data_IF_928068970468
#
_entry.id   IF_928068970468
#
_cell.length_a   1.000
_cell.length_b   1.000
_cell.length_c   1.000
_cell.angle_alpha   90.00
_cell.angle_beta   90.00
_cell.angle_gamma   90.00
#
_symmetry.space_group_name_H-M   'P 1'
#
loop_
_entity.id
_entity.type
_entity.pdbx_description
1 polymer ?
#
# COMPACT_ATOMS: atom_id res chain seq x y z
N UNK A 1 -21.94 1.59 1.09
CA UNK A 1 -21.01 1.61 0.54
C UNK A 1 -19.64 1.08 1.62
N UNK A 2 -19.27 -0.55 1.45
CA UNK A 2 -18.47 -0.87 2.14
C UNK A 2 -16.91 0.01 2.27
N UNK A 3 -16.17 -0.32 3.04
CA UNK A 3 -15.16 0.71 3.51
C UNK A 3 -14.29 -0.59 2.52
N UNK A 4 -13.37 -0.08 1.43
CA UNK A 4 -11.87 -0.93 1.07
C UNK A 4 -10.77 -1.20 2.10
N UNK A 5 -10.92 -0.74 3.32
CA UNK A 5 -10.60 -1.20 4.59
C UNK A 5 -10.78 -2.47 5.35
N UNK A 6 -11.81 -2.82 5.08
CA UNK A 6 -12.75 -3.96 5.20
C UNK A 6 -12.60 -5.08 4.63
N UNK A 7 -12.57 -4.66 3.31
CA UNK A 7 -12.51 -6.21 2.50
C UNK A 7 -10.74 -6.73 2.62
N UNK A 8 -11.00 -8.09 3.02
CA UNK A 8 -10.09 -8.97 3.45
C UNK A 8 -9.53 -10.06 2.21
N UNK A 9 -8.55 -10.84 2.27
CA UNK A 9 -8.09 -11.87 1.08
C UNK A 9 -8.91 -13.38 2.04
N UNK A 10 -9.20 -14.00 1.09
CA UNK A 10 -10.01 -15.21 1.26
C UNK A 10 -8.78 -16.25 1.79
N UNK A 11 -8.28 -16.68 3.34
CA UNK A 11 -7.69 -17.62 3.71
C UNK A 11 -7.02 -18.35 2.59
N UNK A 12 -8.11 -19.44 1.36
CA UNK A 12 -7.46 -20.16 0.62
C UNK A 12 -6.30 -19.58 -0.12
N UNK A 13 -6.81 -18.36 -1.12
CA UNK A 13 -5.83 -17.25 -1.77
C UNK A 13 -4.88 -16.99 -1.01
N UNK A 14 -4.91 -16.44 0.33
CA UNK A 14 -3.76 -16.22 0.86
C UNK A 14 -2.63 -17.35 1.07
N UNK A 15 -3.09 -18.66 1.22
CA UNK A 15 -2.36 -20.11 1.50
C UNK A 15 -1.74 -19.98 0.27
N UNK A 16 -2.80 -20.09 -0.64
CA UNK A 16 -1.85 -20.36 -1.98
C UNK A 16 -1.00 -19.28 -2.71
N UNK A 17 -1.08 -18.31 -2.45
CA UNK A 17 -0.31 -16.98 -2.55
C UNK A 17 0.94 -17.11 -1.99
N UNK A 18 0.98 -17.71 -0.70
CA UNK A 18 1.96 -18.18 0.13
C UNK A 18 2.62 -19.53 -0.12
N UNK A 19 2.23 -20.35 -0.69
CA UNK A 19 2.73 -21.53 -1.18
C UNK A 19 3.77 -21.17 -2.79
N UNK A 20 2.95 -20.38 -3.42
CA UNK A 20 3.61 -20.68 -4.79
C UNK A 20 5.07 -19.35 -4.68
N UNK A 21 4.94 -18.41 -3.39
CA UNK A 21 5.55 -17.61 -2.65
C UNK A 21 7.15 -18.35 -2.64
N UNK A 22 6.90 -19.16 -2.15
CA UNK A 22 8.23 -20.00 -0.84
C UNK A 22 8.22 -21.20 -1.33
N UNK A 23 7.61 -21.81 -2.99
CA UNK A 23 7.95 -22.64 -3.84
C UNK A 23 9.37 -21.91 -5.01
N UNK A 24 8.85 -20.81 -4.90
CA UNK A 24 10.19 -20.09 -5.72
C UNK A 24 10.93 -19.62 -5.37
N UNK A 25 11.21 -19.13 -3.77
CA UNK A 25 12.15 -18.54 -3.02
C UNK A 25 13.19 -19.95 -2.61
N UNK A 26 12.62 -21.52 -2.85
CA UNK A 26 13.45 -22.41 -2.77
C UNK A 26 14.08 -22.74 -4.02
N UNK A 27 13.78 -22.76 -5.07
CA UNK A 27 14.42 -22.23 -6.37
C UNK A 27 15.48 -21.24 -6.46
N UNK A 28 15.03 -20.36 -6.08
CA UNK A 28 15.96 -19.24 -6.53
C UNK A 28 15.37 -17.76 -6.01
N UNK A 29 15.67 -16.59 -6.48
CA UNK A 29 15.19 -15.49 -6.33
C UNK A 29 13.15 -15.95 -6.85
N UNK A 30 12.03 -15.24 -6.44
CA UNK A 30 11.00 -14.96 -6.55
C UNK A 30 10.94 -14.16 -7.71
N UNK A 31 9.57 -14.57 -8.90
CA UNK A 31 9.16 -13.58 -9.65
C UNK A 31 8.29 -12.36 -8.94
N UNK A 32 9.03 -11.13 -9.82
CA UNK A 32 7.92 -9.66 -9.15
C UNK A 32 6.82 -9.70 -9.30
N UNK A 33 6.10 -10.66 -9.83
CA UNK A 33 4.78 -10.95 -10.03
C UNK A 33 3.91 -12.08 -8.85
N UNK A 34 5.15 -12.72 -8.46
CA UNK A 34 4.99 -13.73 -7.19
C UNK A 34 4.98 -12.88 -6.06
N UNK A 35 5.96 -12.57 -6.17
CA UNK A 35 5.97 -11.00 -4.85
C UNK A 35 4.79 -10.33 -4.36
N UNK A 36 4.57 -9.95 -5.57
CA UNK A 36 3.60 -8.85 -5.68
C UNK A 36 2.21 -9.48 -5.34
N UNK A 37 1.61 -10.68 -5.52
CA UNK A 37 0.49 -11.49 -5.29
C UNK A 37 0.28 -12.28 -3.71
N UNK A 38 1.38 -12.54 -3.47
CA UNK A 38 1.84 -12.73 -2.27
C UNK A 38 1.44 -11.38 -0.93
N UNK A 39 2.37 -10.44 -1.43
CA UNK A 39 2.10 -9.32 -1.04
C UNK A 39 0.89 -8.81 -0.76
N UNK A 40 0.16 -8.47 -1.65
CA UNK A 40 -1.32 -8.02 -1.86
C UNK A 40 -2.08 -8.98 -0.76
N UNK A 41 -2.39 -10.39 -0.91
CA UNK A 41 -2.49 -11.03 0.22
C UNK A 41 -2.45 -11.45 1.17
N UNK A 42 -1.23 -10.84 1.50
CA UNK A 42 -0.61 -10.45 2.94
C UNK A 42 -1.26 -9.31 3.43
N UNK A 43 -0.84 -7.93 2.93
CA UNK A 43 -1.92 -7.00 3.15
C UNK A 43 -3.38 -7.00 3.58
N UNK A 44 -4.19 -8.05 2.59
CA UNK A 44 -5.22 -8.76 2.98
C UNK A 44 -5.67 -9.10 3.88
N UNK A 45 -4.87 -9.84 4.69
CA UNK A 45 -4.79 -10.83 6.30
C UNK A 45 -5.38 -9.78 7.29
N UNK A 46 -6.20 -10.93 8.48
CA UNK A 46 -6.61 -10.19 9.20
C UNK A 46 -5.52 -9.89 10.41
N UNK A 47 -4.60 -10.93 10.02
CA UNK A 47 -3.39 -11.03 11.23
C UNK A 47 -2.26 -9.83 10.73
N UNK A 48 -2.32 -9.14 12.18
CA UNK A 48 -0.91 -7.97 11.94
C UNK A 48 0.19 -7.91 11.11
N UNK A 49 0.27 -9.03 11.61
CA UNK A 49 2.39 -9.44 11.34
C UNK A 49 2.31 -9.87 9.80
N UNK A 50 1.43 -10.55 9.31
CA UNK A 50 1.39 -10.50 8.24
C UNK A 50 1.53 -9.66 7.50
N UNK A 51 0.40 -8.67 8.10
CA UNK A 51 -0.18 -7.12 6.73
C UNK A 51 1.59 -6.24 6.98
N UNK A 52 2.62 -6.20 7.71
CA UNK A 52 3.73 -5.74 8.07
C UNK A 52 4.65 -6.66 7.09
N UNK A 53 4.42 -8.22 7.05
CA UNK A 53 5.29 -8.79 6.10
C UNK A 53 5.25 -8.19 4.37
N UNK A 54 3.56 -8.27 4.07
CA UNK A 54 3.51 -7.47 2.96
C UNK A 54 3.56 -6.26 3.05
N UNK A 55 3.25 -5.16 4.17
CA UNK A 55 4.59 -3.95 3.49
C UNK A 55 5.46 -4.07 3.22
N UNK A 56 6.62 -5.03 3.97
CA UNK A 56 7.85 -4.83 3.08
C UNK A 56 8.19 -5.56 1.91
N UNK A 57 7.26 -6.23 1.51
CA UNK A 57 7.36 -7.37 0.34
C UNK A 57 7.36 -5.52 -0.89
N UNK A 58 6.11 -4.79 -0.57
CA UNK A 58 5.92 -4.04 -1.19
C UNK A 58 6.69 -2.83 -1.19
N UNK A 59 7.62 -2.42 -0.47
CA UNK A 59 8.69 -1.78 0.08
C UNK A 59 10.14 -2.19 -0.97
N UNK A 60 10.09 -3.48 -0.90
CA UNK A 60 11.17 -4.35 -1.99
C UNK A 60 10.54 -3.75 -3.61
N UNK A 61 9.73 -3.90 -3.71
CA UNK A 61 9.03 -4.24 -5.31
C UNK A 61 9.01 -2.98 -5.56
N UNK A 62 8.92 -1.38 -4.63
CA UNK A 62 8.99 -0.05 -4.75
C UNK A 62 10.20 0.27 -5.08
N UNK A 63 11.45 -0.43 -4.69
CA UNK A 63 12.62 -0.32 -4.73
C UNK A 63 13.53 -0.97 -5.86
N UNK A 64 13.13 -1.80 -5.81
CA UNK A 64 13.96 -2.54 -6.85
C UNK A 64 12.96 -2.81 -8.72
N UNK A 65 11.59 -2.54 -8.43
CA UNK A 65 11.50 -2.49 -9.95
C UNK A 65 11.77 -1.05 -10.19
N UNK A 66 11.66 -0.88 -11.54
CA UNK A 66 11.88 0.46 -12.04
C UNK A 66 10.65 0.88 -13.22
N UNK A 67 9.46 0.19 -13.15
CA UNK A 67 8.47 1.02 -14.08
C UNK A 67 7.59 1.46 -13.23
N UNK A 68 7.87 2.69 -13.49
CA UNK A 68 6.82 3.90 -12.94
C UNK A 68 5.35 3.39 -12.58
N UNK A 69 4.83 2.55 -13.61
CA UNK A 69 3.48 2.29 -13.73
C UNK A 69 2.86 1.02 -12.25
N UNK A 70 3.51 0.64 -12.57
CA UNK A 70 3.52 -0.89 -11.19
C UNK A 70 3.95 0.08 -10.03
N UNK A 71 5.18 0.39 -9.98
CA UNK A 71 5.60 1.52 -8.38
C UNK A 71 3.77 2.75 -8.10
N UNK A 72 3.14 3.04 -8.89
CA UNK A 72 2.16 3.50 -8.57
C UNK A 72 0.76 2.80 -7.73
N UNK A 73 1.01 1.79 -8.30
CA UNK A 73 -0.21 0.83 -7.72
C UNK A 73 0.28 0.02 -6.35
N UNK A 74 1.89 0.12 -6.09
CA UNK A 74 2.86 -0.51 -4.84
C UNK A 74 2.12 0.50 -3.74
N UNK A 75 2.52 1.88 -4.38
CA UNK A 75 2.17 3.09 -3.32
C UNK A 75 0.83 3.14 -2.72
N UNK A 76 -0.15 2.75 -3.85
CA UNK A 76 -1.66 2.58 -3.71
C UNK A 76 -1.85 1.30 -2.64
N UNK A 77 -1.22 0.57 -2.31
CA UNK A 77 -1.24 -0.89 -1.96
C UNK A 77 -0.30 -0.28 -0.28
N UNK A 78 0.49 0.44 -0.41
CA UNK A 78 0.99 0.57 0.94
C UNK A 78 0.60 1.31 1.81
N UNK A 79 -0.61 2.70 1.03
CA UNK A 79 -1.32 3.53 1.83
C UNK A 79 -2.45 2.53 2.24
N UNK A 80 -3.03 1.27 1.37
CA UNK A 80 -4.10 1.09 2.51
C UNK A 80 -3.98 -0.31 3.36
N UNK A 81 -2.46 -0.26 3.36
CA UNK A 81 -1.92 -1.54 4.33
C UNK A 81 -1.39 -0.49 5.76
N UNK A 82 -0.82 0.39 5.41
CA UNK A 82 -0.78 1.33 6.47
C UNK A 82 -1.61 1.94 7.51
N UNK A 83 -3.02 2.02 6.53
CA UNK A 83 -4.44 2.35 7.19
C UNK A 83 -4.74 1.43 7.95
N UNK A 84 -4.98 0.27 6.97
CA UNK A 84 -5.16 -1.25 8.16
C UNK A 84 -4.33 -1.54 9.51
N UNK A 85 -3.36 -0.90 9.00
CA UNK A 85 -2.29 -0.91 10.71
C UNK A 85 -3.01 0.02 11.84
N UNK A 86 -4.14 1.38 11.28
CA UNK A 86 -4.17 2.80 11.96
C UNK A 86 -3.09 3.48 11.71
N UNK A 87 -2.15 3.52 11.04
CA UNK A 87 -0.98 4.18 10.75
C UNK A 87 -1.14 5.33 9.43
N UNK A 88 -2.36 6.10 9.87
CA UNK A 88 -3.38 6.87 9.23
C UNK A 88 -2.61 8.24 8.51
N UNK A 89 -1.51 8.43 9.32
CA UNK A 89 -0.60 9.82 8.71
C UNK A 89 0.14 9.31 7.76
N UNK A 90 1.21 8.09 7.64
CA UNK A 90 1.79 7.73 6.90
C UNK A 90 0.86 7.08 5.64
N UNK A 91 -0.13 6.58 5.93
CA UNK A 91 -1.37 6.12 5.00
C UNK A 91 -1.68 7.39 3.78
N UNK A 92 -2.09 8.53 5.07
CA UNK A 92 -2.25 9.78 3.67
C UNK A 92 -1.05 9.97 3.21
N UNK A 93 0.09 9.92 3.69
CA UNK A 93 1.63 10.40 2.99
C UNK A 93 1.14 9.93 1.76
N UNK A 94 1.46 8.15 1.39
CA UNK A 94 1.29 7.57 0.11
C UNK A 94 0.02 8.07 -0.71
N UNK A 95 -0.98 8.35 -0.48
CA UNK A 95 -2.12 8.09 -0.98
C UNK A 95 -1.91 9.79 -1.82
N UNK A 96 -1.32 10.73 -0.80
CA UNK A 96 -1.66 11.86 -1.50
C UNK A 96 -0.06 12.02 -2.22
N UNK A 97 1.21 11.85 -2.27
CA UNK A 97 1.68 11.44 -3.60
C UNK A 97 1.29 11.04 -4.62
N UNK A 98 0.49 9.95 -4.93
CA UNK A 98 -0.38 9.22 -5.76
C UNK A 98 -0.97 10.03 -6.35
N UNK A 99 -2.11 11.12 -5.71
CA UNK A 99 -2.64 12.18 -6.24
C UNK A 99 -1.95 13.15 -6.87
N UNK A 100 -0.65 13.61 -6.30
CA UNK A 100 -0.25 14.55 -6.90
C UNK A 100 0.36 13.97 -8.39
N UNK A 101 1.27 12.91 -8.55
CA UNK A 101 0.93 12.26 -9.49
C UNK A 101 -0.33 12.03 -10.79
N UNK A 102 -1.35 11.37 -10.14
CA UNK A 102 -2.58 11.56 -10.83
C UNK A 102 -3.53 12.02 -10.19
N UNK A 103 -3.78 13.25 -10.53
CA UNK A 103 -4.85 14.39 -10.30
C UNK A 103 -6.60 13.84 -9.99
N UNK A 104 -6.82 12.67 -11.21
CA UNK A 104 -8.24 12.33 -11.64
C UNK A 104 -8.23 10.77 -11.04
N UNK A 105 -7.34 10.54 -10.67
CA UNK A 105 -7.43 8.67 -10.26
C UNK A 105 -8.72 8.61 -8.71
N UNK A 106 -9.39 8.64 -9.39
CA UNK A 106 -10.78 8.46 -8.60
C UNK A 106 -10.79 6.98 -7.60
N UNK A 107 -9.97 6.16 -7.55
CA UNK A 107 -9.82 4.83 -6.44
C UNK A 107 -8.61 5.30 -5.70
N UNK A 108 -7.98 6.30 -5.78
CA UNK A 108 -7.15 7.06 -5.15
C UNK A 108 -7.77 7.92 -4.06
N UNK A 109 -8.77 8.74 -4.67
CA UNK A 109 -9.63 9.78 -4.12
C UNK A 109 -10.33 9.02 -3.07
N UNK A 110 -10.84 7.61 -3.68
CA UNK A 110 -11.92 6.78 -2.71
C UNK A 110 -10.82 6.52 -1.35
N UNK A 111 -10.06 5.76 -1.62
CA UNK A 111 -9.28 5.76 -0.72
C UNK A 111 -8.93 6.26 0.32
N UNK A 112 -8.56 7.23 -0.02
CA UNK A 112 -8.40 8.66 0.73
C UNK A 112 -9.26 8.65 1.65
N UNK A 113 -10.34 9.18 1.45
CA UNK A 113 -11.51 9.47 1.89
C UNK A 113 -12.15 8.03 2.72
N UNK A 114 -11.88 6.77 2.29
CA UNK A 114 -12.15 5.60 3.53
C UNK A 114 -10.72 5.88 4.41
N UNK A 115 -9.95 6.14 4.42
CA UNK A 115 -9.13 6.93 5.36
C UNK A 115 -9.10 7.64 6.32
N UNK A 116 -9.55 8.72 6.15
CA UNK A 116 -10.00 9.68 6.25
C UNK A 116 -11.05 9.58 7.33
N UNK A 117 -12.42 8.59 7.01
CA UNK A 117 -13.17 8.27 7.59
C UNK A 117 -12.92 7.45 8.53
N UNK A 118 -12.08 5.98 8.12
CA UNK A 118 -11.73 5.52 9.61
C UNK A 118 -11.27 6.01 10.68
N UNK A 119 -9.96 7.09 10.52
CA UNK A 119 -9.18 8.24 11.28
C UNK A 119 -10.17 9.01 12.41
N UNK A 120 -11.52 9.45 11.39
CA UNK A 120 -12.62 10.04 12.10
C UNK A 120 -13.14 9.01 13.30
N UNK A 121 -13.76 8.03 12.36
CA UNK A 121 -14.25 6.45 13.37
C UNK A 121 -13.39 6.14 14.63
N UNK A 122 -11.89 6.29 14.56
CA UNK A 122 -10.81 6.18 15.75
C UNK A 122 -10.92 7.35 16.59
N UNK A 123 -11.55 8.63 16.48
CA UNK A 123 -11.61 9.48 17.37
C UNK A 123 -10.00 10.66 16.99
N UNK A 124 -9.55 10.14 16.16
CA UNK A 124 -8.47 10.79 15.85
C UNK A 124 -8.33 12.09 15.24
N UNK A 125 -10.06 12.64 15.19
CA UNK A 125 -9.81 14.12 14.58
C UNK A 125 -10.19 15.42 14.95
N UNK A 126 -8.84 15.76 14.27
CA UNK A 126 -7.88 17.50 15.24
C UNK A 126 -6.47 17.18 15.00
N UNK A 127 -6.13 15.62 15.43
CA UNK A 127 -4.61 15.32 15.00
C UNK A 127 -4.28 16.30 13.46
N UNK A 128 -3.51 17.59 14.10
CA UNK A 128 -2.52 18.02 12.90
C UNK A 128 -2.66 16.94 11.90
N UNK A 129 -2.74 16.84 10.38
CA UNK A 129 -1.79 16.02 9.78
C UNK A 129 -0.86 16.72 9.19
N UNK A 130 -0.05 16.61 10.81
CA UNK A 130 1.65 17.26 10.69
C UNK A 130 2.28 16.18 9.44
N UNK A 131 3.06 17.37 8.19
CA UNK A 131 3.11 16.33 7.01
C UNK A 131 4.58 16.30 7.48
N UNK A 132 4.52 15.07 8.33
CA UNK A 132 5.68 14.28 8.81
C UNK A 132 5.34 12.73 7.99
N UNK A 133 4.15 12.67 8.08
CA UNK A 133 3.68 11.58 6.48
C UNK A 133 4.54 11.79 5.57
N UNK A 134 4.53 12.82 5.33
CA UNK A 134 5.13 13.41 4.07
C UNK A 134 6.66 13.41 3.85
N UNK A 135 7.30 13.74 5.26
CA UNK A 135 8.75 13.87 5.30
C UNK A 135 9.56 12.15 4.78
N UNK A 136 8.76 10.98 5.12
CA UNK A 136 9.69 9.82 4.92
C UNK A 136 9.11 9.72 3.28
N UNK A 137 8.54 10.18 2.86
CA UNK A 137 8.03 9.88 1.55
C UNK A 137 8.12 10.68 0.19
N UNK A 138 8.94 12.03 0.36
CA UNK A 138 9.65 13.25 -0.52
C UNK A 138 10.44 12.73 -1.64
N UNK A 139 11.26 11.16 -0.97
CA UNK A 139 11.50 10.58 -2.62
C UNK A 139 11.08 10.21 -3.89
N UNK A 140 9.76 9.74 -3.14
CA UNK A 140 8.37 9.20 -4.25
C UNK A 140 7.63 10.13 -4.88
N UNK A 141 7.78 11.58 -4.06
CA UNK A 141 7.10 12.64 -4.76
C UNK A 141 8.09 13.27 -6.18
N UNK A 142 9.53 12.94 -5.58
CA UNK A 142 10.78 13.35 -6.53
C UNK A 142 10.42 12.10 -8.12
N UNK A 143 9.96 11.31 -7.84
CA UNK A 143 10.05 9.99 -8.68
C UNK A 143 8.82 9.83 -9.68
N UNK A 144 7.74 10.56 -9.15
CA UNK A 144 6.75 10.88 -9.79
C UNK A 144 6.48 12.16 -10.45
N UNK A 145 6.62 13.23 -9.60
CA UNK A 145 6.58 14.63 -10.37
C UNK A 145 7.72 14.77 -11.41
N UNK A 146 8.38 14.12 -12.10
CA UNK A 146 9.32 14.03 -13.37
C UNK A 146 8.53 13.73 -14.35
N UNK A 147 7.31 12.92 -13.88
CA UNK A 147 6.55 12.39 -15.06
C UNK A 147 5.12 13.12 -15.73
N UNK A 148 5.60 14.26 -15.25
CA UNK A 148 4.69 15.51 -15.63
C UNK A 148 4.92 16.43 -17.05
N UNK A 149 6.13 15.49 -17.30
CA UNK A 149 6.59 16.64 -18.40
C UNK A 149 6.05 16.30 -19.93
#
# INVERSE_FOLDING_TARGET
MESLLQERTDPADLMDAREQYLRQCARGEPSTASLFRFAHAMIGSKNKLDVKEGIACFEKLLRDEDDLTSKRDYVYYLAMAHARLKQYDVALGFIDVLLEAEEDNQQAKRLKNDIKAAMTHDGLIGAAIVGGGALALAGLVAIFSMSRK
#
